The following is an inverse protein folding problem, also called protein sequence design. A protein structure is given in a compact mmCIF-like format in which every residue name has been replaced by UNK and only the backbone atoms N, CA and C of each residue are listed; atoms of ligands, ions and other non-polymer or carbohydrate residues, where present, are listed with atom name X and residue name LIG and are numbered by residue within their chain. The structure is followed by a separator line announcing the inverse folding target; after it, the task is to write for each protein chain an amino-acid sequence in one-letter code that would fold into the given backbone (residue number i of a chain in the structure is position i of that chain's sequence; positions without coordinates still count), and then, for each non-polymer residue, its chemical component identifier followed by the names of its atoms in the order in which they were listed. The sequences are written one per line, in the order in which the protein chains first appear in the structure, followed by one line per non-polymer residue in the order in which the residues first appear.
data_IF_142248192988
#
_entry.id   IF_142248192988
#
_cell.length_a   1.000
_cell.length_b   1.000
_cell.length_c   1.000
_cell.angle_alpha   90.00
_cell.angle_beta   90.00
_cell.angle_gamma   90.00
#
_symmetry.space_group_name_H-M   'P 1'
#
loop_
_entity.id
_entity.type
_entity.pdbx_description
1 polymer ?
#
# COMPACT_ATOMS: atom_id res chain seq x y z
N UNK A 1 19.30 -4.86 -12.26
CA UNK A 1 18.26 -6.52 -11.85
C UNK A 1 16.95 -4.90 -11.74
N UNK A 2 15.77 -5.47 -12.11
CA UNK A 2 14.50 -5.03 -11.59
C UNK A 2 14.34 -5.06 -10.42
N UNK A 3 13.75 -3.65 -9.91
CA UNK A 3 13.53 -3.44 -8.44
C UNK A 3 12.55 -4.13 -8.06
N UNK A 4 12.85 -5.15 -6.76
CA UNK A 4 11.55 -5.96 -6.22
C UNK A 4 10.39 -5.04 -5.62
N UNK A 5 9.14 -5.79 -4.86
CA UNK A 5 8.52 -5.13 -4.38
C UNK A 5 9.37 -4.42 -2.61
N UNK A 6 9.89 -6.47 -2.13
CA UNK A 6 10.67 -6.22 -1.09
C UNK A 6 11.90 -4.79 -0.75
N UNK A 7 12.73 -4.40 -2.17
CA UNK A 7 13.38 -3.04 -2.27
C UNK A 7 12.73 -1.91 -1.95
N UNK A 8 11.68 -1.92 -2.22
CA UNK A 8 11.01 -0.88 -2.38
C UNK A 8 10.36 -0.42 -0.96
N UNK A 9 9.88 -1.55 -0.11
CA UNK A 9 9.53 -1.43 1.07
C UNK A 9 10.21 -0.93 1.86
N UNK A 10 11.89 -1.53 2.20
CA UNK A 10 12.90 -1.12 2.30
C UNK A 10 13.15 0.55 2.68
N UNK A 11 13.07 0.32 1.12
CA UNK A 11 13.60 2.27 1.09
C UNK A 11 12.09 3.38 1.61
N UNK A 12 10.89 2.84 1.34
CA UNK A 12 10.22 3.86 2.12
C UNK A 12 10.18 3.81 3.36
N UNK A 13 10.61 2.32 4.30
CA UNK A 13 10.40 2.29 5.81
C UNK A 13 11.48 3.31 6.32
N UNK A 14 13.07 2.80 5.24
CA UNK A 14 14.29 4.01 5.95
C UNK A 14 13.99 5.38 5.72
N UNK A 15 13.07 5.64 4.70
CA UNK A 15 12.69 7.07 4.72
C UNK A 15 11.57 7.55 5.85
N UNK A 16 10.94 6.83 6.02
CA UNK A 16 9.75 6.82 7.72
C UNK A 16 10.36 6.90 8.75
N UNK A 17 11.61 5.88 9.04
CA UNK A 17 12.06 5.40 10.36
C UNK A 17 13.52 6.56 10.23
N UNK A 18 13.35 7.57 9.77
CA UNK A 18 14.59 8.90 9.86
C UNK A 18 15.49 9.23 9.28
N UNK A 19 15.68 8.16 8.05
CA UNK A 19 16.57 7.63 7.33
C UNK A 19 17.26 6.30 7.71
N UNK A 20 17.08 5.74 8.38
CA UNK A 20 17.92 4.37 8.80
C UNK A 20 18.55 3.65 7.54
N UNK A 21 19.60 3.01 7.63
CA UNK A 21 20.11 2.91 6.38
C UNK A 21 19.40 1.56 6.01
N UNK A 22 19.12 1.34 4.95
CA UNK A 22 18.49 0.28 3.78
C UNK A 22 19.06 -0.85 4.24
N UNK A 23 20.61 -0.91 4.43
CA UNK A 23 21.46 -2.32 4.69
C UNK A 23 21.10 -2.67 6.28
N UNK A 24 20.22 -2.00 7.20
CA UNK A 24 20.21 -2.39 8.40
C UNK A 24 19.00 -2.95 8.39
N UNK A 25 18.34 -2.51 7.45
CA UNK A 25 16.75 -3.03 6.97
C UNK A 25 16.78 -4.62 6.62
N UNK A 26 17.89 -4.80 5.78
CA UNK A 26 18.03 -5.85 4.72
C UNK A 26 18.63 -7.33 5.90
N UNK A 27 19.63 -6.64 6.70
CA UNK A 27 19.96 -8.20 7.70
C UNK A 27 18.59 -8.27 8.40
N UNK A 28 17.49 -7.63 8.81
CA UNK A 28 16.68 -8.17 8.81
C UNK A 28 15.53 -9.52 8.68
N UNK A 29 16.69 -9.58 6.86
CA UNK A 29 15.44 -10.16 5.68
C UNK A 29 14.70 -11.68 6.95
N UNK A 30 13.82 -12.18 6.46
CA UNK A 30 13.83 -13.89 6.65
C UNK A 30 12.73 -14.28 5.96
N UNK A 31 13.23 -15.01 4.31
CA UNK A 31 12.57 -15.44 2.86
C UNK A 31 11.29 -13.84 3.16
N UNK A 32 9.90 -14.09 2.76
CA UNK A 32 9.32 -13.30 2.64
C UNK A 32 8.44 -12.66 3.83
N UNK A 33 9.17 -12.62 4.94
CA UNK A 33 8.90 -11.40 6.18
C UNK A 33 10.29 -10.92 6.92
N UNK A 34 10.46 -10.15 7.66
CA UNK A 34 11.43 -10.20 8.96
C UNK A 34 11.41 -10.66 10.03
N UNK A 35 12.66 -10.14 10.66
CA UNK A 35 13.04 -10.92 12.05
C UNK A 35 12.42 -9.85 13.06
N UNK A 36 12.11 -8.24 12.89
CA UNK A 36 12.02 -7.24 13.83
C UNK A 36 10.30 -7.58 13.58
N UNK A 37 9.85 -7.45 14.69
CA UNK A 37 8.15 -7.38 14.67
C UNK A 37 7.49 -6.24 13.87
N UNK A 38 8.11 -5.34 14.65
CA UNK A 38 7.86 -3.76 14.01
C UNK A 38 8.17 -3.62 11.97
N UNK A 39 8.80 -4.03 11.38
CA UNK A 39 9.23 -4.11 10.20
C UNK A 39 8.31 -4.92 9.91
N UNK A 40 8.07 -6.63 9.97
CA UNK A 40 7.61 -7.43 9.70
C UNK A 40 5.80 -6.98 9.63
N UNK A 41 5.11 -6.13 10.40
CA UNK A 41 3.92 -5.48 10.48
C UNK A 41 3.86 -4.73 9.13
N UNK A 42 4.86 -3.79 9.50
CA UNK A 42 4.87 -2.77 8.37
C UNK A 42 5.08 -3.58 6.81
N UNK A 43 5.57 -4.14 6.64
CA UNK A 43 6.06 -5.17 5.56
C UNK A 43 4.50 -5.83 5.36
N UNK A 44 3.61 -6.48 5.88
CA UNK A 44 2.30 -7.00 5.88
C UNK A 44 1.75 -5.43 5.46
N UNK A 45 1.22 -4.48 6.02
CA UNK A 45 0.45 -3.57 5.20
C UNK A 45 1.00 -2.99 4.02
N UNK A 46 2.20 -3.06 3.86
CA UNK A 46 2.62 -2.80 2.68
C UNK A 46 2.35 -3.30 1.48
N UNK A 47 2.50 -4.77 1.24
CA UNK A 47 2.17 -5.77 0.21
C UNK A 47 0.27 -4.94 0.02
N UNK A 48 -0.37 -5.00 1.35
CA UNK A 48 -1.95 -5.13 1.48
C UNK A 48 -2.03 -3.82 0.91
N UNK A 49 -0.93 -2.58 1.04
CA UNK A 49 -1.90 -1.15 0.12
C UNK A 49 -1.25 -1.01 -1.28
N UNK A 50 -0.17 -2.24 -2.25
CA UNK A 50 -0.24 -2.68 -3.56
C UNK A 50 -1.00 -2.85 -4.17
N UNK A 51 -1.92 -4.21 -3.11
CA UNK A 51 -2.80 -4.94 -3.75
C UNK A 51 -4.07 -3.84 -4.37
N UNK A 52 -4.42 -2.98 -3.56
CA UNK A 52 -5.19 -2.06 -4.12
C UNK A 52 -4.94 -1.32 -5.30
N UNK A 53 -3.47 -1.23 -5.70
CA UNK A 53 -3.48 -0.67 -6.54
C UNK A 53 -3.19 -1.10 -8.27
N UNK A 54 -3.86 -2.51 -8.50
CA UNK A 54 -4.54 -2.96 -9.63
C UNK A 54 -5.97 -2.94 -10.05
N UNK A 55 -6.01 -1.91 -9.71
CA UNK A 55 -7.51 -1.54 -10.66
C UNK A 55 -7.07 -1.89 -12.30
N UNK A 56 -7.84 -2.65 -13.32
CA UNK A 56 -7.74 -2.73 -14.45
C UNK A 56 -8.49 -1.49 -15.01
N UNK A 57 -7.01 -0.55 -16.10
CA UNK A 57 -7.22 0.45 -16.48
C UNK A 57 -8.31 1.02 -16.84
N UNK A 58 -9.36 0.50 -17.34
CA UNK A 58 -11.04 0.45 -17.59
C UNK A 58 -11.56 0.65 -16.30
N UNK A 59 -11.56 0.28 -15.29
CA UNK A 59 -11.99 0.76 -13.91
C UNK A 59 -11.40 1.85 -13.26
N UNK A 60 -10.12 2.07 -13.72
CA UNK A 60 -9.43 3.20 -13.05
C UNK A 60 -9.92 4.74 -13.28
N UNK A 61 -9.98 4.74 -14.68
CA UNK A 61 -10.85 5.83 -14.83
C UNK A 61 -12.13 6.25 -14.55
N UNK A 62 -12.82 5.13 -14.38
CA UNK A 62 -14.54 5.35 -13.36
C UNK A 62 -14.46 5.93 -11.96
N UNK A 63 -12.99 5.31 -11.44
CA UNK A 63 -12.78 5.90 -10.19
C UNK A 63 -12.47 7.21 -10.38
N UNK A 64 -11.44 7.63 -11.27
CA UNK A 64 -10.76 9.14 -11.22
C UNK A 64 -12.11 9.79 -11.41
N UNK A 65 -12.91 9.82 -12.17
CA UNK A 65 -14.39 10.47 -12.13
C UNK A 65 -14.97 10.86 -11.20
N UNK A 66 -14.94 9.86 -10.06
CA UNK A 66 -16.02 9.75 -9.37
C UNK A 66 -15.21 10.53 -8.03
N UNK A 67 -13.96 11.00 -7.82
CA UNK A 67 -12.86 11.74 -6.53
C UNK A 67 -12.13 13.29 -6.88
N UNK A 68 -13.09 13.47 -8.24
CA UNK A 68 -12.95 15.32 -8.66
C UNK A 68 -13.24 16.19 -7.60
N UNK A 69 -14.33 15.98 -6.54
CA UNK A 69 -15.22 16.35 -5.77
C UNK A 69 -14.20 16.44 -3.97
N UNK A 70 -12.78 15.68 -3.55
CA UNK A 70 -12.49 15.53 -2.69
C UNK A 70 -11.33 16.23 -2.61
N UNK A 71 -11.04 17.47 -2.29
CA UNK A 71 -10.32 18.69 -1.47
C UNK A 71 -9.84 17.52 -0.62
N UNK A 72 -8.15 17.35 -1.20
CA UNK A 72 -7.29 16.88 -0.49
C UNK A 72 -6.82 15.45 -0.36
N UNK A 73 -7.07 14.89 -1.74
CA UNK A 73 -6.44 13.42 -2.13
C UNK A 73 -6.52 12.50 -0.77
N UNK A 74 -7.40 12.05 -0.50
CA UNK A 74 -6.91 11.01 0.63
C UNK A 74 -8.69 9.79 0.46
N UNK A 75 -8.43 8.88 0.27
CA UNK A 75 -8.93 8.11 0.02
C UNK A 75 -10.00 7.72 0.96
N UNK A 76 -11.75 7.60 0.68
CA UNK A 76 -12.47 7.67 1.77
C UNK A 76 -12.93 6.13 2.20
N UNK A 77 -12.78 5.85 3.09
CA UNK A 77 -12.91 4.10 3.20
C UNK A 77 -14.28 4.24 3.81
N UNK A 78 -14.87 5.31 3.60
CA UNK A 78 -16.45 5.25 4.54
C UNK A 78 -17.29 4.93 3.43
N UNK A 79 -16.83 5.55 2.26
CA UNK A 79 -17.99 5.77 0.82
C UNK A 79 -17.96 4.24 0.59
N UNK A 80 -16.46 4.15 -0.01
CA UNK A 80 -16.77 2.79 -0.93
C UNK A 80 -17.04 1.45 -0.36
N UNK A 81 -17.24 1.42 1.20
CA UNK A 81 -17.43 0.59 2.26
C UNK A 81 -19.52 0.68 2.10
N UNK A 82 -19.87 1.99 1.56
CA UNK A 82 -21.43 2.29 2.00
C UNK A 82 -21.69 1.36 0.25
N UNK A 83 -20.70 1.86 -0.69
CA UNK A 83 -20.91 1.97 -2.22
C UNK A 83 -21.31 -0.20 -2.50
N UNK A 84 -20.01 -0.60 -1.48
CA UNK A 84 -19.91 -1.90 -1.81
C UNK A 84 -21.15 -2.54 -1.63
N UNK A 85 -21.60 -2.39 -0.07
CA UNK A 85 -23.01 -2.71 0.61
C UNK A 85 -24.36 -2.60 0.29
N UNK A 86 -24.05 -1.50 -1.19
CA UNK A 86 -25.60 -1.25 -1.93
C UNK A 86 -25.81 -2.21 -3.24
N UNK A 87 -24.29 -2.09 -3.66
CA UNK A 87 -23.88 -3.35 -5.07
C UNK A 87 -24.01 -4.86 -4.70
N UNK A 88 -24.09 -5.05 -3.33
CA UNK A 88 -24.68 -6.32 -2.91
C UNK A 88 -25.84 -6.72 -2.67
N UNK A 89 -26.47 -5.86 -2.91
CA UNK A 89 -27.82 -5.82 -2.62
C UNK A 89 -28.58 -5.57 -3.21
N UNK A 90 -28.19 -5.41 -4.31
CA UNK A 90 -29.30 -5.50 -5.99
C UNK A 90 -28.87 -6.69 -6.65
#
# INVERSE_FOLDING_TARGET
MPQTMQDQFEQAYSEDNGGMPVAFINLQRLGDSYSVPKIARAWYWFKRSRLVITLPQEGAARYWETFDDVEGQCFNWAKYNRDVAIAIKS
#
